data_IF_983204971906
#
_entry.id   IF_983204971906
#
_cell.length_a   1.000
_cell.length_b   1.000
_cell.length_c   1.000
_cell.angle_alpha   90.00
_cell.angle_beta   90.00
_cell.angle_gamma   90.00
#
_symmetry.space_group_name_H-M   'P 1'
#
loop_
_entity.id
_entity.type
_entity.pdbx_description
1 polymer ?
#
# COMPACT_ATOMS: atom_id res chain seq x y z
N UNK A 1 -58.14 -53.63 9.18
CA UNK A 1 -57.58 -52.92 10.74
C UNK A 1 -56.41 -52.40 10.08
N UNK A 2 -56.88 -51.14 9.02
CA UNK A 2 -57.58 -49.84 8.99
C UNK A 2 -56.46 -48.67 9.39
N UNK A 3 -55.88 -48.26 9.07
CA UNK A 3 -56.15 -47.43 7.27
C UNK A 3 -56.77 -45.81 7.80
N UNK A 4 -55.99 -44.60 7.57
CA UNK A 4 -56.28 -43.42 7.60
C UNK A 4 -55.31 -42.78 6.26
N UNK A 5 -56.43 -43.03 5.12
CA UNK A 5 -55.90 -42.15 3.88
C UNK A 5 -56.08 -40.22 4.36
N UNK A 6 -54.94 -39.77 4.05
CA UNK A 6 -55.64 -38.22 3.93
C UNK A 6 -54.31 -37.71 2.30
N UNK A 7 -54.93 -37.18 1.85
CA UNK A 7 -54.14 -36.76 0.63
C UNK A 7 -55.03 -35.56 0.10
N UNK A 8 -54.63 -34.60 -1.47
CA UNK A 8 -55.40 -33.43 -2.14
C UNK A 8 -54.42 -32.53 -0.86
N UNK A 9 -54.54 -31.08 -1.41
CA UNK A 9 -54.00 -30.79 -2.58
C UNK A 9 -53.27 -29.46 -2.80
N UNK A 10 -52.72 -29.13 -4.26
CA UNK A 10 -51.97 -27.95 -4.42
C UNK A 10 -52.89 -27.11 -5.69
N UNK A 11 -53.59 -25.94 -4.87
CA UNK A 11 -53.19 -24.81 -6.21
C UNK A 11 -52.50 -23.85 -5.80
N UNK A 12 -51.77 -22.73 -6.88
CA UNK A 12 -51.91 -23.10 -8.01
C UNK A 12 -50.36 -22.36 -8.49
N UNK A 13 -50.64 -22.43 -9.95
CA UNK A 13 -49.50 -21.72 -10.79
C UNK A 13 -49.48 -19.91 -10.82
N UNK A 14 -48.60 -19.24 -10.37
CA UNK A 14 -48.66 -17.89 -11.12
C UNK A 14 -47.47 -17.78 -12.18
N UNK A 15 -47.66 -17.48 -13.56
CA UNK A 15 -47.19 -17.46 -14.35
C UNK A 15 -46.57 -16.21 -14.73
N UNK A 16 -45.36 -15.71 -15.15
CA UNK A 16 -44.82 -14.35 -15.53
C UNK A 16 -45.04 -13.46 -16.00
N UNK A 17 -46.06 -12.38 -16.50
CA UNK A 17 -46.12 -11.84 -17.54
C UNK A 17 -45.04 -9.85 -17.58
N UNK A 18 -45.24 -9.66 -18.68
CA UNK A 18 -45.49 -7.94 -18.91
C UNK A 18 -44.23 -7.49 -18.81
N UNK A 19 -43.19 -8.05 -20.10
CA UNK A 19 -41.97 -7.30 -20.02
C UNK A 19 -42.48 -5.67 -20.19
N UNK A 20 -41.50 -5.14 -19.51
CA UNK A 20 -41.81 -3.60 -19.69
C UNK A 20 -40.76 -2.55 -19.51
N UNK A 21 -40.68 -2.00 -21.01
CA UNK A 21 -39.92 -0.98 -21.76
C UNK A 21 -38.38 -0.42 -21.64
N UNK A 22 -37.26 -1.05 -21.50
CA UNK A 22 -35.72 0.12 -21.44
C UNK A 22 -36.21 1.53 -21.89
N UNK A 23 -35.35 2.25 -20.95
CA UNK A 23 -35.75 3.30 -20.88
C UNK A 23 -34.36 3.65 -22.24
N UNK A 24 -34.25 4.13 -23.53
CA UNK A 24 -33.68 4.84 -24.54
C UNK A 24 -33.36 6.18 -23.79
N UNK A 25 -31.93 6.26 -23.53
CA UNK A 25 -31.25 7.77 -23.51
C UNK A 25 -31.20 8.32 -24.83
N UNK A 26 -32.14 8.65 -25.43
CA UNK A 26 -31.79 9.57 -26.84
C UNK A 26 -30.83 10.83 -26.77
N UNK A 27 -29.51 11.05 -27.37
CA UNK A 27 -29.67 12.52 -27.74
C UNK A 27 -29.92 13.06 -28.07
N UNK A 28 -30.73 14.15 -27.83
CA UNK A 28 -31.18 15.46 -28.72
C UNK A 28 -30.15 15.88 -29.18
N UNK A 29 -29.91 16.78 -30.55
CA UNK A 29 -29.15 17.64 -31.27
C UNK A 29 -29.08 19.09 -31.28
N UNK A 30 -29.12 19.88 -30.34
CA UNK A 30 -29.37 20.92 -30.90
C UNK A 30 -28.02 21.56 -31.38
N UNK A 31 -27.86 22.22 -32.30
CA UNK A 31 -27.61 23.07 -33.57
C UNK A 31 -28.54 24.37 -33.33
N UNK A 32 -27.60 25.93 -33.37
CA UNK A 32 -26.73 26.21 -34.40
C UNK A 32 -26.02 26.92 -33.13
N UNK A 33 -25.54 28.34 -33.43
CA UNK A 33 -24.49 28.72 -34.68
C UNK A 33 -24.04 30.39 -33.70
N UNK A 34 -22.43 31.07 -34.77
CA UNK A 34 -21.37 30.51 -35.85
C UNK A 34 -20.27 31.09 -35.39
N UNK A 35 -18.76 30.31 -36.16
CA UNK A 35 -18.45 31.20 -36.42
C UNK A 35 -16.45 31.98 -35.78
N UNK A 36 -15.62 31.16 -35.91
CA UNK A 36 -14.39 31.75 -36.46
C UNK A 36 -13.22 30.87 -35.69
N UNK A 37 -12.73 29.95 -36.50
CA UNK A 37 -12.25 29.55 -38.57
C UNK A 37 -10.83 30.11 -38.56
N UNK A 38 -9.94 29.41 -38.41
CA UNK A 38 -8.85 28.96 -39.00
C UNK A 38 -7.89 28.19 -38.08
N UNK A 39 -7.60 26.79 -38.74
CA UNK A 39 -6.97 26.07 -39.69
C UNK A 39 -5.15 26.00 -39.60
N UNK A 40 -5.16 24.69 -40.68
CA UNK A 40 -5.88 23.44 -40.98
C UNK A 40 -4.67 22.01 -41.32
N UNK A 41 -5.04 20.94 -40.84
CA UNK A 41 -4.43 20.14 -41.71
C UNK A 41 -3.23 20.03 -41.63
N UNK A 42 -2.13 18.96 -41.34
CA UNK A 42 -2.38 17.79 -42.21
C UNK A 42 -1.86 16.12 -41.51
N UNK A 43 -2.63 15.32 -41.97
CA UNK A 43 -1.77 13.44 -41.49
C UNK A 43 -1.03 13.18 -42.43
N UNK A 44 -0.04 12.04 -41.69
CA UNK A 44 0.86 10.83 -42.21
C UNK A 44 1.03 9.85 -41.10
N UNK A 45 0.79 8.48 -41.65
CA UNK A 45 1.30 7.59 -40.89
C UNK A 45 2.51 6.68 -42.06
N UNK A 46 3.31 6.28 -42.07
CA UNK A 46 4.06 5.63 -42.47
C UNK A 46 4.83 4.50 -41.99
N UNK A 47 5.75 3.63 -42.02
CA UNK A 47 6.59 2.30 -41.78
C UNK A 47 7.87 2.13 -42.04
N UNK A 48 8.54 1.62 -40.69
CA UNK A 48 9.56 0.87 -40.80
C UNK A 48 10.93 1.34 -41.61
N UNK A 49 11.61 0.78 -40.60
CA UNK A 49 13.19 0.35 -40.86
C UNK A 49 14.74 1.26 -41.39
N UNK A 50 15.53 0.72 -40.78
CA UNK A 50 17.15 1.43 -40.86
C UNK A 50 17.90 2.07 -40.68
N UNK A 51 18.33 2.45 -39.47
CA UNK A 51 19.82 2.55 -39.38
C UNK A 51 20.24 3.25 -39.83
N UNK A 52 20.83 4.61 -39.43
CA UNK A 52 22.18 5.36 -39.98
C UNK A 52 22.96 5.61 -38.25
N UNK A 53 24.17 5.42 -38.13
CA UNK A 53 25.19 6.33 -36.81
C UNK A 53 24.99 7.52 -37.25
N UNK A 54 24.88 7.75 -35.89
CA UNK A 54 25.48 9.51 -35.77
C UNK A 54 25.77 9.43 -34.55
N UNK A 55 27.25 10.21 -33.93
CA UNK A 55 27.65 10.44 -32.81
C UNK A 55 26.49 11.36 -31.86
N UNK A 56 26.30 10.67 -31.01
CA UNK A 56 26.23 11.91 -29.99
C UNK A 56 27.24 12.64 -29.08
N UNK A 57 27.63 14.05 -29.10
CA UNK A 57 28.63 14.81 -28.46
C UNK A 57 28.35 14.73 -27.19
N UNK A 58 29.65 14.39 -26.08
CA UNK A 58 30.24 14.80 -24.59
C UNK A 58 29.66 16.06 -24.89
N UNK A 59 28.73 16.79 -23.84
CA UNK A 59 28.89 17.88 -23.91
C UNK A 59 29.22 18.34 -22.81
N UNK A 60 30.02 18.24 -22.59
CA UNK A 60 31.10 18.38 -20.81
C UNK A 60 30.86 20.17 -20.59
N UNK A 61 29.97 20.13 -18.90
CA UNK A 61 29.76 21.26 -18.42
C UNK A 61 30.72 21.49 -17.34
N UNK A 62 31.78 22.02 -17.57
CA UNK A 62 33.07 21.93 -17.00
C UNK A 62 32.17 23.29 -15.74
N UNK A 63 32.09 23.29 -14.71
CA UNK A 63 31.88 24.46 -13.44
C UNK A 63 33.00 24.62 -12.48
N UNK A 64 34.00 25.43 -12.33
CA UNK A 64 35.24 25.69 -12.04
C UNK A 64 34.50 26.04 -10.67
N UNK A 65 34.66 25.00 -9.83
CA UNK A 65 34.40 25.29 -8.12
C UNK A 65 36.04 26.20 -7.52
N UNK A 66 36.02 27.72 -7.30
CA UNK A 66 37.20 28.26 -6.80
C UNK A 66 37.51 27.41 -4.84
N UNK A 67 38.47 27.68 -4.59
CA UNK A 67 38.76 27.36 -3.41
C UNK A 67 38.35 28.33 -2.21
N UNK A 68 37.77 27.70 -1.25
CA UNK A 68 37.61 28.48 0.63
C UNK A 68 38.32 28.09 1.33
N UNK A 69 38.46 28.12 2.27
CA UNK A 69 39.36 28.18 3.07
C UNK A 69 38.62 27.45 3.97
N UNK A 70 39.17 25.53 4.82
CA UNK A 70 38.71 25.11 5.86
C UNK A 70 38.64 25.89 7.45
N UNK A 71 37.81 26.44 8.12
CA UNK A 71 37.58 26.88 9.78
C UNK A 71 36.47 26.27 10.24
N UNK A 72 36.92 25.58 11.23
CA UNK A 72 36.00 24.58 12.36
C UNK A 72 34.22 25.39 12.50
N UNK A 73 33.49 24.92 12.39
CA UNK A 73 32.45 24.85 13.11
C UNK A 73 31.66 23.27 13.24
N UNK A 74 30.83 23.12 14.59
CA UNK A 74 31.08 22.11 15.27
C UNK A 74 29.99 20.78 14.56
N UNK A 75 30.84 19.75 15.24
CA UNK A 75 30.45 18.68 14.55
C UNK A 75 28.79 18.28 14.94
N UNK A 76 27.87 18.78 14.50
CA UNK A 76 26.05 18.30 14.72
C UNK A 76 25.89 17.03 13.19
N UNK A 77 26.13 15.87 13.29
CA UNK A 77 25.75 14.75 12.28
C UNK A 77 24.45 14.87 11.99
N UNK A 78 23.80 15.93 11.00
CA UNK A 78 22.51 15.79 9.84
C UNK A 78 22.84 15.34 9.19
N UNK A 79 23.33 13.95 8.37
CA UNK A 79 22.75 13.15 7.30
C UNK A 79 22.02 14.08 6.41
N UNK A 80 22.71 14.41 4.74
CA UNK A 80 21.95 15.29 4.32
C UNK A 80 20.89 14.22 3.61
N UNK A 81 19.61 14.88 2.90
CA UNK A 81 18.42 13.67 2.32
C UNK A 81 19.18 12.95 1.15
N UNK A 82 20.31 13.61 0.19
CA UNK A 82 21.22 12.89 -0.39
C UNK A 82 22.18 11.97 0.04
N UNK A 83 22.36 11.67 1.25
CA UNK A 83 22.90 10.51 1.59
C UNK A 83 22.31 9.64 1.62
N UNK A 84 20.99 9.74 2.51
CA UNK A 84 19.81 8.85 2.33
C UNK A 84 19.30 8.22 1.50
N UNK A 85 19.32 9.11 0.11
CA UNK A 85 18.52 8.51 -1.12
C UNK A 85 20.04 7.74 -1.62
N UNK A 86 20.94 8.02 -1.48
CA UNK A 86 22.05 7.05 -2.15
C UNK A 86 22.08 5.59 -1.60
N UNK A 87 22.25 5.55 -0.19
CA UNK A 87 22.06 4.56 0.49
C UNK A 87 20.90 3.66 0.53
N UNK A 88 19.63 3.97 0.04
CA UNK A 88 18.82 3.56 -0.43
C UNK A 88 18.60 3.01 -1.54
N UNK A 89 18.87 3.38 -2.70
CA UNK A 89 19.25 2.84 -3.81
C UNK A 89 20.30 1.91 -3.66
N UNK A 90 21.35 1.91 -3.04
CA UNK A 90 22.40 0.83 -2.74
C UNK A 90 21.90 -0.25 -1.78
N UNK A 91 21.12 0.04 -0.98
CA UNK A 91 20.78 -1.01 -0.35
C UNK A 91 19.22 -1.81 -1.13
N UNK A 92 18.78 -1.38 -2.03
CA UNK A 92 17.91 -1.72 -3.10
C UNK A 92 18.48 -2.84 -3.82
N UNK A 93 19.84 -2.51 -4.42
CA UNK A 93 20.80 -3.40 -5.39
C UNK A 93 20.98 -4.66 -4.53
N UNK A 94 21.63 -4.57 -3.21
CA UNK A 94 22.05 -5.85 -2.52
C UNK A 94 21.13 -6.75 -2.46
N UNK A 95 19.98 -6.04 -2.06
CA UNK A 95 18.93 -7.18 -1.84
C UNK A 95 18.30 -7.83 -2.93
N UNK A 96 18.10 -7.31 -4.32
CA UNK A 96 17.30 -7.21 -5.59
C UNK A 96 17.46 -9.02 -5.83
N UNK A 97 19.13 -9.38 -6.16
CA UNK A 97 18.98 -10.62 -6.77
C UNK A 97 18.21 -11.64 -5.43
N UNK A 98 18.24 -11.84 -4.01
CA UNK A 98 17.64 -12.77 -2.98
C UNK A 98 16.35 -12.25 -2.80
N UNK A 99 15.62 -11.43 -3.33
CA UNK A 99 14.31 -11.67 -3.57
C UNK A 99 13.41 -12.61 -4.32
N UNK A 100 14.29 -12.58 -5.07
CA UNK A 100 13.62 -14.14 -6.18
C UNK A 100 12.38 -13.67 -6.56
N UNK A 101 11.69 -12.81 -6.91
CA UNK A 101 9.84 -11.81 -7.24
C UNK A 101 9.47 -11.56 -6.20
N UNK A 102 9.28 -12.42 -5.64
CA UNK A 102 8.76 -12.48 -4.26
C UNK A 102 8.18 -11.20 -3.72
N UNK A 103 6.96 -10.95 -3.51
CA UNK A 103 6.01 -9.97 -3.11
C UNK A 103 6.60 -9.58 -1.62
N UNK A 104 6.35 -8.34 -1.38
CA UNK A 104 6.60 -8.18 0.22
C UNK A 104 5.50 -7.02 0.73
N UNK A 105 4.84 -7.74 1.96
CA UNK A 105 3.63 -7.10 2.93
C UNK A 105 4.41 -6.45 3.66
N UNK A 106 3.95 -5.22 3.57
CA UNK A 106 3.79 -4.02 4.42
C UNK A 106 2.62 -3.93 5.45
N UNK A 107 3.13 -4.47 6.48
CA UNK A 107 1.78 -4.64 7.61
C UNK A 107 2.11 -3.55 9.04
N UNK A 108 0.96 -3.50 9.96
CA UNK A 108 1.08 -2.62 11.01
C UNK A 108 0.17 -1.88 11.16
N UNK A 109 -0.06 -1.19 12.34
CA UNK A 109 -0.99 -0.04 12.40
C UNK A 109 -1.51 0.51 11.52
N UNK A 110 -2.62 1.32 11.58
CA UNK A 110 -3.14 2.54 11.06
C UNK A 110 -2.33 3.41 10.96
N UNK A 111 -1.87 4.35 9.89
CA UNK A 111 -0.93 5.87 10.70
C UNK A 111 0.55 5.22 10.40
N UNK A 112 1.01 4.06 10.25
CA UNK A 112 2.24 3.24 10.26
C UNK A 112 3.22 3.51 9.22
N UNK A 113 2.69 4.09 8.04
CA UNK A 113 3.41 5.20 6.67
C UNK A 113 3.90 3.53 5.93
N UNK A 114 2.74 2.53 5.81
CA UNK A 114 2.99 1.34 4.80
C UNK A 114 2.50 2.02 3.28
N UNK A 115 1.92 3.15 3.39
CA UNK A 115 1.30 3.30 1.74
C UNK A 115 2.65 4.15 1.38
N UNK A 116 3.48 5.15 2.35
CA UNK A 116 4.60 5.84 2.09
C UNK A 116 5.83 5.35 1.55
N UNK A 117 6.31 4.04 2.85
CA UNK A 117 7.35 3.76 2.63
C UNK A 117 7.02 2.34 1.41
N UNK A 118 6.23 2.03 1.06
CA UNK A 118 6.11 0.93 0.31
C UNK A 118 6.06 1.31 -1.71
N UNK A 119 5.91 3.02 -1.95
CA UNK A 119 6.04 3.11 -2.84
C UNK A 119 6.81 3.81 -3.15
N UNK A 120 7.68 4.24 -1.95
CA UNK A 120 9.71 4.45 -1.83
C UNK A 120 10.06 2.88 -2.28
N UNK A 121 10.50 1.82 -1.38
CA UNK A 121 10.73 0.67 -1.55
C UNK A 121 10.42 0.16 -3.33
N UNK A 122 9.00 0.31 -3.70
CA UNK A 122 8.69 0.19 -5.18
C UNK A 122 9.30 0.44 -5.88
N UNK A 123 9.47 2.00 -6.04
CA UNK A 123 10.85 2.91 -6.98
C UNK A 123 11.57 2.09 -7.29
N UNK A 124 12.84 2.07 -6.03
CA UNK A 124 13.84 1.57 -5.84
C UNK A 124 14.16 0.12 -6.39
N UNK A 125 12.86 -1.04 -5.98
CA UNK A 125 13.39 -1.92 -6.41
C UNK A 125 12.78 -2.21 -7.56
N UNK A 126 12.05 -1.39 -8.31
CA UNK A 126 11.79 -1.77 -9.60
C UNK A 126 10.64 -2.64 -9.96
N UNK A 127 9.79 -2.29 -9.07
CA UNK A 127 8.39 -2.97 -8.37
C UNK A 127 7.25 -2.17 -8.23
N UNK A 128 6.15 -2.87 -9.03
CA UNK A 128 4.67 -2.77 -8.49
C UNK A 128 4.13 -2.26 -6.76
N UNK A 129 3.36 -1.44 -6.66
CA UNK A 129 3.10 -0.67 -5.07
C UNK A 129 1.34 -1.21 -5.93
N UNK A 130 1.21 -1.85 -4.72
CA UNK A 130 -0.46 -2.43 -4.39
C UNK A 130 -0.64 -2.00 -3.34
N UNK A 131 -2.33 -1.30 -2.94
CA UNK A 131 -2.68 -1.12 -1.58
C UNK A 131 -3.98 -2.36 -1.24
N UNK A 132 -4.10 -3.15 -0.40
CA UNK A 132 -5.15 -4.09 -0.38
C UNK A 132 -6.08 -3.56 -0.43
N UNK A 133 -6.57 -2.44 0.59
CA UNK A 133 -7.77 -1.79 0.78
C UNK A 133 -8.35 -1.24 -0.46
N UNK A 134 -7.54 -0.43 -1.55
CA UNK A 134 -8.19 -0.28 -2.17
C UNK A 134 -8.37 -1.43 -3.26
N UNK A 135 -8.02 -2.33 -3.52
CA UNK A 135 -8.37 -3.46 -4.61
C UNK A 135 -10.06 -4.35 -3.68
N UNK A 136 -9.58 -3.86 -2.24
CA UNK A 136 -11.01 -4.27 -1.87
C UNK A 136 -12.22 -3.05 -2.27
N UNK A 137 -11.95 -2.07 -2.60
CA UNK A 137 -12.92 -0.85 -2.55
C UNK A 137 -13.08 -1.43 -4.34
N UNK A 138 -12.26 -1.77 -4.84
CA UNK A 138 -12.15 -2.09 -6.40
C UNK A 138 -13.39 -3.21 -6.25
N UNK A 139 -12.85 -4.30 -5.86
CA UNK A 139 -13.74 -5.77 -6.25
C UNK A 139 -15.23 -5.29 -5.78
N UNK A 140 -15.77 -4.44 -4.27
CA UNK A 140 -16.97 -4.21 -4.06
C UNK A 140 -17.53 -3.16 -4.54
N UNK A 141 -16.86 -2.50 -6.19
CA UNK A 141 -17.96 -1.84 -6.91
C UNK A 141 -17.59 -0.62 -6.95
N UNK A 142 -16.11 0.33 -6.10
CA UNK A 142 -16.18 1.45 -5.86
C UNK A 142 -16.45 1.94 -4.76
N UNK A 143 -17.31 1.49 -4.01
CA UNK A 143 -17.36 1.44 -2.58
C UNK A 143 -16.38 2.13 -1.10
N UNK A 144 -15.96 2.92 -0.29
CA UNK A 144 -15.07 3.21 -0.09
C UNK A 144 -14.78 2.18 1.46
N UNK A 145 -13.92 1.68 2.18
CA UNK A 145 -13.96 0.73 2.93
C UNK A 145 -14.72 0.96 4.15
N UNK A 146 -15.21 2.52 4.49
CA UNK A 146 -15.89 3.12 5.04
C UNK A 146 -17.69 2.78 4.83
N UNK A 147 -18.03 2.94 3.27
CA UNK A 147 -19.25 2.28 2.85
C UNK A 147 -19.09 0.92 2.96
N UNK A 148 -18.44 0.25 2.64
CA UNK A 148 -18.26 -0.82 2.66
C UNK A 148 -18.77 -1.47 4.52
N UNK A 149 -18.14 -1.17 5.68
CA UNK A 149 -18.34 -1.56 7.01
C UNK A 149 -19.65 -0.71 6.96
N UNK A 150 -20.27 0.20 6.74
CA UNK A 150 -21.54 0.62 7.13
C UNK A 150 -22.43 -0.04 6.33
N UNK A 151 -22.43 -0.47 4.81
CA UNK A 151 -23.35 -1.22 4.42
C UNK A 151 -23.50 -3.42 4.58
N UNK A 152 -21.89 -3.94 4.32
CA UNK A 152 -22.09 -5.22 4.16
C UNK A 152 -21.55 -5.74 5.85
N UNK A 153 -20.74 -4.51 6.60
CA UNK A 153 -20.27 -5.04 7.83
C UNK A 153 -18.59 -5.32 8.09
N UNK A 154 -18.32 -5.54 8.86
CA UNK A 154 -16.78 -5.40 8.85
C UNK A 154 -16.67 -7.77 8.61
N UNK A 155 -17.64 -8.34 9.30
CA UNK A 155 -17.01 -9.71 8.74
C UNK A 155 -17.07 -9.79 7.54
N UNK A 156 -18.05 -9.23 6.04
CA UNK A 156 -17.67 -9.02 4.79
C UNK A 156 -16.55 -8.49 4.27
N UNK A 157 -16.56 -7.67 4.86
CA UNK A 157 -14.77 -6.64 4.61
C UNK A 157 -13.88 -7.71 4.95
N UNK A 158 -13.80 -8.01 5.88
CA UNK A 158 -12.76 -9.32 6.38
C UNK A 158 -12.73 -10.26 5.29
N UNK A 159 -13.77 -10.55 4.86
CA UNK A 159 -14.03 -12.07 3.50
C UNK A 159 -12.93 -11.68 2.33
N UNK A 160 -13.49 -10.24 1.89
CA UNK A 160 -12.37 -9.21 1.00
C UNK A 160 -11.46 -9.33 1.29
N UNK A 161 -11.15 -8.91 2.20
CA UNK A 161 -9.64 -8.23 2.33
C UNK A 161 -9.06 -10.00 2.41
N UNK A 162 -9.08 -10.90 2.54
CA UNK A 162 -8.72 -12.35 2.74
C UNK A 162 -8.73 -13.05 0.95
N UNK A 163 -10.04 -12.13 0.40
CA UNK A 163 -10.00 -12.71 -1.08
C UNK A 163 -9.00 -11.94 -2.32
N UNK A 164 -8.74 -10.69 -1.62
CA UNK A 164 -7.93 -9.66 -2.10
C UNK A 164 -5.97 -10.28 -1.78
N UNK A 165 -6.12 -10.55 -1.17
CA UNK A 165 -4.57 -11.23 -0.05
C UNK A 165 -4.39 -12.45 -1.13
N UNK A 166 -5.54 -13.32 -1.23
CA UNK A 166 -5.25 -14.52 -1.93
C UNK A 166 -4.67 -14.18 -3.50
N UNK A 167 -5.70 -13.47 -4.13
CA UNK A 167 -4.89 -13.10 -5.18
C UNK A 167 -3.67 -12.56 -5.27
N UNK A 168 -3.14 -11.36 -4.74
CA UNK A 168 -2.21 -11.04 -4.19
C UNK A 168 -1.10 -11.70 -3.79
N UNK A 169 -1.10 -13.00 -3.16
CA UNK A 169 -0.26 -14.47 -3.19
C UNK A 169 0.18 -14.70 -4.39
N UNK A 170 -0.70 -14.63 -5.68
CA UNK A 170 -0.29 -15.19 -7.00
C UNK A 170 0.44 -14.21 -7.89
N UNK A 171 0.46 -13.05 -7.63
CA UNK A 171 1.44 -11.94 -7.99
C UNK A 171 2.67 -12.14 -7.93
N UNK A 172 3.65 -11.81 -8.20
CA UNK A 172 5.33 -11.44 -8.21
C UNK A 172 5.54 -9.74 -8.87
N UNK A 173 6.89 -9.85 -7.72
CA UNK A 173 7.62 -8.19 -7.91
C UNK A 173 6.51 -7.05 -7.32
N UNK A 174 5.72 -7.28 -6.33
CA UNK A 174 4.71 -5.94 -5.53
C UNK A 174 4.97 -6.08 -4.19
N UNK A 175 5.04 -4.36 -4.38
CA UNK A 175 4.99 -4.21 -2.42
C UNK A 175 3.34 -4.04 -2.38
N UNK A 176 3.16 -4.78 -1.52
CA UNK A 176 1.70 -4.74 -0.89
C UNK A 176 1.67 -3.83 0.60
N UNK A 177 0.70 -2.30 0.26
CA UNK A 177 0.38 -2.19 1.81
C UNK A 177 -0.69 -2.97 1.92
N UNK A 178 -1.16 -3.64 3.44
CA UNK A 178 -1.96 -4.21 3.97
C UNK A 178 -2.65 -3.27 4.99
N UNK A 179 -4.35 -3.65 4.78
CA UNK A 179 -5.25 -3.28 5.62
C UNK A 179 -4.70 -3.28 7.13
N UNK A 180 -5.01 -2.86 7.91
CA UNK A 180 -4.75 -2.47 9.54
C UNK A 180 -5.22 -3.44 10.20
N UNK A 181 -5.85 -4.65 9.66
CA UNK A 181 -6.60 -6.01 10.40
C UNK A 181 -6.29 -7.00 9.10
N UNK A 182 -5.32 -7.02 7.88
CA UNK A 182 -5.10 -7.94 7.63
C UNK A 182 -4.54 -9.35 8.18
N UNK A 183 -3.75 -8.79 9.64
CA UNK A 183 -3.45 -9.58 10.76
C UNK A 183 -4.12 -10.92 11.53
N UNK A 184 -5.25 -10.18 11.63
CA UNK A 184 -6.40 -10.70 12.41
C UNK A 184 -6.59 -12.80 11.53
N UNK A 185 -6.65 -12.39 10.71
CA UNK A 185 -7.26 -14.19 10.15
C UNK A 185 -5.83 -14.98 9.82
N UNK A 186 -5.56 -16.18 10.31
CA UNK A 186 -4.31 -16.74 9.74
C UNK A 186 -4.26 -17.63 9.09
N UNK A 187 -5.13 -17.67 8.11
CA UNK A 187 -5.41 -17.64 6.43
C UNK A 187 -4.53 -17.05 5.67
N UNK A 188 -4.76 -15.26 6.16
CA UNK A 188 -4.06 -14.39 5.45
C UNK A 188 -2.59 -14.31 5.68
N UNK A 189 -2.14 -15.01 6.86
CA UNK A 189 -0.41 -15.56 6.90
C UNK A 189 -0.08 -16.24 6.02
N UNK A 190 -0.75 -17.10 5.68
CA UNK A 190 -0.80 -18.57 4.54
C UNK A 190 -0.06 -18.05 3.49
N UNK A 191 -1.18 -16.48 3.09
CA UNK A 191 -1.00 -16.09 1.92
C UNK A 191 0.30 -14.83 1.66
N UNK A 192 0.42 -13.98 2.89
CA UNK A 192 1.81 -12.95 2.89
C UNK A 192 3.13 -13.81 2.89
N UNK A 193 3.27 -15.41 3.81
CA UNK A 193 4.32 -15.87 3.89
C UNK A 193 5.05 -16.22 2.48
N UNK A 194 4.06 -16.48 1.54
CA UNK A 194 4.21 -16.86 0.18
C UNK A 194 5.87 -15.54 -0.36
N UNK A 195 5.52 -14.64 0.57
CA UNK A 195 6.28 -13.46 -0.39
C UNK A 195 7.43 -13.07 1.57
N UNK A 196 7.57 -12.25 1.77
CA UNK A 196 8.56 -11.38 2.74
C UNK A 196 7.49 -10.49 3.23
N UNK A 197 7.03 -10.75 4.51
CA UNK A 197 6.47 -9.62 5.48
C UNK A 197 7.11 -8.95 6.13
N UNK A 198 6.48 -7.64 6.80
CA UNK A 198 7.26 -6.71 6.63
C UNK A 198 6.49 -5.65 7.84
N UNK A 199 6.57 -5.72 9.29
CA UNK A 199 5.67 -4.70 10.56
C UNK A 199 6.67 -3.74 10.11
N UNK A 200 5.97 -2.82 10.13
CA UNK A 200 6.42 -1.27 10.31
C UNK A 200 5.58 -1.26 11.70
N UNK A 201 6.44 -0.83 12.58
CA UNK A 201 6.59 -0.87 14.50
C UNK A 201 6.69 0.23 14.63
N UNK A 202 5.51 0.91 15.34
CA UNK A 202 5.37 2.02 15.53
C UNK A 202 4.45 2.24 16.57
N UNK A 203 5.36 3.23 17.80
CA UNK A 203 4.56 3.84 18.90
C UNK A 203 2.83 3.95 18.86
N UNK A 204 2.38 3.92 20.11
CA UNK A 204 0.32 3.94 19.91
C UNK A 204 -0.01 5.82 19.99
N UNK A 205 1.25 5.94 20.25
CA UNK A 205 1.32 7.79 20.98
C UNK A 205 1.77 8.52 19.66
N UNK A 206 2.88 7.78 18.82
CA UNK A 206 2.84 8.54 17.47
C UNK A 206 2.50 8.23 16.38
N UNK A 207 1.37 7.47 16.59
CA UNK A 207 0.45 6.41 15.82
C UNK A 207 -0.63 7.74 15.55
N UNK A 208 -1.28 7.86 17.01
CA UNK A 208 -2.02 8.99 17.68
C UNK A 208 -2.11 10.28 16.91
N UNK A 209 -0.92 10.92 17.04
CA UNK A 209 -0.46 12.54 17.10
C UNK A 209 -0.64 12.16 14.87
N UNK A 210 0.10 11.45 14.68
CA UNK A 210 -0.12 11.25 13.02
C UNK A 210 -1.72 11.18 12.85
N UNK A 211 -2.34 10.67 13.08
CA UNK A 211 -3.53 10.72 13.02
C UNK A 211 -4.68 12.05 13.45
N UNK A 212 -4.36 12.23 14.83
CA UNK A 212 -4.98 13.38 15.01
C UNK A 212 -4.44 14.80 14.09
N UNK A 213 -3.65 15.12 13.17
CA UNK A 213 -2.97 16.15 12.08
C UNK A 213 -3.81 15.76 11.02
N UNK A 214 -4.11 14.45 10.92
CA UNK A 214 -4.53 13.80 9.06
C UNK A 214 -6.35 13.89 9.09
N UNK A 215 -6.71 13.64 10.17
CA UNK A 215 -8.32 13.45 10.63
C UNK A 215 -8.68 11.87 10.57
N UNK A 216 -10.09 11.45 10.85
CA UNK A 216 -10.55 9.80 10.84
C UNK A 216 -11.43 9.76 9.75
N UNK A 217 -11.79 10.87 8.89
CA UNK A 217 -12.74 10.77 8.15
C UNK A 217 -12.39 9.32 6.90
N UNK A 218 -11.32 8.80 6.63
CA UNK A 218 -11.22 7.57 5.93
C UNK A 218 -10.66 6.17 6.52
N UNK A 219 -11.20 6.18 7.96
CA UNK A 219 -10.81 5.19 9.03
C UNK A 219 -11.88 5.36 10.14
N UNK A 220 -13.12 4.28 9.67
CA UNK A 220 -14.44 4.05 10.27
C UNK A 220 -14.06 3.33 11.83
N UNK A 221 -12.90 3.02 11.96
CA UNK A 221 -12.84 2.20 13.49
C UNK A 221 -12.48 3.27 14.26
N UNK A 222 -12.21 4.71 13.69
CA UNK A 222 -11.91 5.69 14.83
C UNK A 222 -12.99 6.61 14.62
N UNK A 223 -13.98 6.42 14.66
CA UNK A 223 -15.66 6.98 14.79
C UNK A 223 -16.09 7.26 16.21
N UNK A 224 -16.43 7.76 16.64
CA UNK A 224 -17.01 7.90 18.22
C UNK A 224 -16.28 8.07 18.96
N UNK A 225 -16.05 8.98 19.76
CA UNK A 225 -15.92 8.98 21.47
C UNK A 225 -15.92 10.16 22.00
N UNK A 226 -16.24 10.85 23.37
CA UNK A 226 -15.41 12.13 23.81
C UNK A 226 -14.43 12.57 24.23
N UNK A 227 -13.93 13.61 23.89
CA UNK A 227 -12.67 14.23 23.80
C UNK A 227 -11.93 14.83 23.04
N UNK A 228 -10.77 15.38 23.11
CA UNK A 228 -9.95 15.58 21.56
C UNK A 228 -9.46 15.38 20.64
N UNK A 229 -8.92 15.25 19.59
CA UNK A 229 -8.59 14.50 18.40
C UNK A 229 -7.50 13.18 18.64
N UNK A 230 -6.36 13.78 19.56
CA UNK A 230 -4.93 12.68 20.12
C UNK A 230 -5.76 12.03 21.36
N UNK A 231 -6.52 12.25 22.21
CA UNK A 231 -6.63 11.20 22.80
C UNK A 231 -7.75 10.01 22.59
N UNK A 232 -8.62 10.81 21.44
CA UNK A 232 -9.75 9.66 21.35
C UNK A 232 -8.85 8.56 20.16
N UNK A 233 -8.05 9.15 19.45
CA UNK A 233 -7.24 8.45 18.52
C UNK A 233 -5.95 7.30 19.19
N UNK A 234 -5.82 8.16 20.45
CA UNK A 234 -4.89 7.07 21.63
C UNK A 234 -5.40 6.11 22.33
N UNK A 235 -6.31 6.33 22.48
CA UNK A 235 -7.86 5.43 23.65
C UNK A 235 -8.11 4.08 22.41
N UNK A 236 -8.52 4.68 21.02
CA UNK A 236 -9.12 3.41 20.00
C UNK A 236 -7.96 2.58 19.44
N UNK A 237 -6.32 3.44 19.41
CA UNK A 237 -5.27 2.95 19.02
C UNK A 237 -4.82 1.68 19.68
N UNK A 238 -4.98 2.24 21.04
CA UNK A 238 -4.11 1.40 21.65
C UNK A 238 -5.35 -0.07 22.15
N UNK A 239 -6.41 0.32 22.18
CA UNK A 239 -7.36 -0.78 22.14
C UNK A 239 -7.31 -1.87 20.63
N UNK A 240 -7.16 -1.36 19.96
CA UNK A 240 -6.98 -1.71 18.52
C UNK A 240 -5.38 -2.50 18.35
N UNK A 241 -4.10 -1.87 19.17
CA UNK A 241 -2.67 -2.84 19.29
C UNK A 241 -2.20 -3.77 20.33
N UNK A 242 -3.65 -3.55 21.40
CA UNK A 242 -3.73 -4.43 22.51
C UNK A 242 -4.84 -6.40 21.49
N UNK A 243 -5.25 -6.00 20.75
CA UNK A 243 -5.98 -6.98 19.69
C UNK A 243 -4.81 -7.55 19.17
N UNK A 244 -4.48 -6.50 17.96
CA UNK A 244 -3.51 -7.04 17.07
C UNK A 244 -1.92 -7.22 17.22
N UNK A 245 -1.26 -6.77 18.43
CA UNK A 245 0.16 -6.51 18.56
C UNK A 245 0.69 -8.12 18.47
N UNK A 246 0.28 -8.96 19.12
CA UNK A 246 1.08 -10.30 18.71
C UNK A 246 0.88 -10.59 17.30
N UNK A 247 -0.52 -10.74 16.62
CA UNK A 247 -0.60 -11.19 15.54
C UNK A 247 0.21 -9.72 14.37
N UNK A 248 0.77 -8.70 14.60
CA UNK A 248 2.01 -8.18 13.90
C UNK A 248 3.60 -9.10 14.15
N UNK A 249 3.92 -9.68 15.17
CA UNK A 249 4.65 -10.17 15.41
C UNK A 249 5.72 -11.38 14.93
N UNK A 250 4.20 -11.97 13.58
CA UNK A 250 4.36 -13.07 13.19
C UNK A 250 5.13 -12.85 11.46
N UNK A 251 5.34 -11.36 11.54
CA UNK A 251 5.89 -10.44 10.28
C UNK A 251 7.63 -11.35 10.12
N UNK A 252 7.58 -11.70 8.80
CA UNK A 252 9.15 -12.41 8.50
C UNK A 252 10.09 -10.80 9.40
N UNK A 253 9.83 -9.55 8.80
CA UNK A 253 11.13 -8.83 9.24
C UNK A 253 10.21 -7.81 10.76
N UNK A 254 10.71 -7.65 11.49
CA UNK A 254 9.95 -5.93 12.11
C UNK A 254 11.31 -4.72 12.21
N UNK A 255 10.25 -3.20 11.56
CA UNK A 255 11.12 -2.01 11.46
C UNK A 255 10.66 -1.05 12.72
N UNK A 256 11.28 -1.66 13.89
CA UNK A 256 11.03 -0.75 14.97
C UNK A 256 11.22 0.53 14.88
N UNK A 257 10.23 1.98 14.75
CA UNK A 257 10.51 2.92 14.04
C UNK A 257 11.61 3.67 16.06
N UNK A 258 11.49 3.25 16.88
CA UNK A 258 12.11 3.54 18.07
C UNK A 258 13.46 2.90 17.66
N UNK A 259 14.06 2.36 17.76
CA UNK A 259 15.16 1.76 17.26
C UNK A 259 15.69 2.46 16.10
N UNK A 260 15.08 3.08 15.46
CA UNK A 260 15.89 3.94 13.76
C UNK A 260 16.11 5.14 14.79
N UNK A 261 15.01 5.99 15.27
CA UNK A 261 15.62 7.09 16.23
C UNK A 261 16.19 7.30 17.39
N UNK A 262 16.69 6.06 17.94
CA UNK A 262 18.02 5.73 18.64
C UNK A 262 19.16 5.82 17.40
N UNK A 263 19.55 4.75 17.08
CA UNK A 263 20.15 4.73 16.10
C UNK A 263 20.58 5.55 15.05
N UNK A 264 20.10 7.12 14.68
CA UNK A 264 20.23 8.38 14.39
C UNK A 264 19.89 9.24 14.82
N UNK A 265 20.07 9.19 16.55
CA UNK A 265 20.02 10.32 17.50
C UNK A 265 18.84 11.37 17.82
N UNK A 266 17.97 10.75 17.32
CA UNK A 266 16.89 11.56 17.38
C UNK A 266 16.33 11.13 18.27
N UNK A 267 15.20 12.20 18.75
CA UNK A 267 14.65 11.94 20.10
C UNK A 267 12.92 11.75 19.82
N UNK A 268 12.18 11.83 18.72
CA UNK A 268 10.57 11.33 18.35
C UNK A 268 11.02 10.47 16.89
N UNK A 269 10.26 9.60 17.06
CA UNK A 269 10.05 8.88 15.78
C UNK A 269 9.05 9.60 14.35
N UNK A 270 8.45 10.81 15.17
CA UNK A 270 7.64 11.50 14.39
C UNK A 270 8.82 12.39 13.56
N UNK A 271 10.22 12.92 13.89
CA UNK A 271 11.18 13.42 13.18
C UNK A 271 11.92 11.86 12.09
N UNK A 272 11.51 10.97 12.02
CA UNK A 272 12.49 10.07 10.74
C UNK A 272 11.31 10.45 9.46
N UNK A 273 12.01 10.56 8.36
CA UNK A 273 12.50 10.66 7.14
C UNK A 273 11.47 8.91 6.92
N UNK A 274 10.29 9.39 5.49
CA UNK A 274 9.65 8.10 5.02
C UNK A 274 11.37 7.49 4.38
N UNK A 275 12.18 7.51 3.73
CA UNK A 275 13.26 7.44 3.24
C UNK A 275 14.21 6.42 4.78
N UNK A 276 14.13 6.98 5.78
CA UNK A 276 15.34 6.25 6.38
C UNK A 276 14.22 5.28 7.21
N UNK A 277 12.99 5.13 6.88
CA UNK A 277 11.84 3.76 7.33
C UNK A 277 12.38 2.68 6.59
N UNK A 278 12.13 3.22 4.88
CA UNK A 278 12.77 2.20 3.88
C UNK A 278 13.79 1.97 3.82
N UNK A 279 14.66 2.49 4.17
CA UNK A 279 16.50 2.15 4.04
C UNK A 279 16.32 0.37 5.36
N UNK A 280 15.44 0.94 6.49
CA UNK A 280 15.79 -0.01 7.62
C UNK A 280 15.10 -1.14 7.39
N UNK A 281 13.69 -0.77 6.16
CA UNK A 281 12.86 -1.94 5.95
C UNK A 281 13.73 -3.06 5.00
N UNK A 282 14.48 -2.14 4.09
CA UNK A 282 15.53 -2.87 2.81
C UNK A 282 16.72 -3.53 4.23
N UNK A 283 17.30 -3.09 5.14
CA UNK A 283 17.90 -3.60 5.85
C UNK A 283 17.62 -5.07 6.57
N UNK A 284 16.39 -4.72 7.36
CA UNK A 284 15.62 -5.54 8.24
C UNK A 284 15.09 -7.08 6.84
N UNK A 285 14.92 -6.67 6.01
CA UNK A 285 14.84 -7.72 4.89
C UNK A 285 16.28 -8.52 4.46
N UNK A 286 17.45 -7.79 4.32
CA UNK A 286 18.56 -8.77 3.80
C UNK A 286 19.08 -9.69 5.34
N UNK A 287 18.23 -8.95 6.65
CA UNK A 287 18.80 -9.74 7.92
C UNK A 287 17.67 -11.23 7.54
N UNK A 288 16.92 -11.02 7.10
CA UNK A 288 15.68 -12.05 7.47
C UNK A 288 16.33 -12.91 6.08
N UNK A 289 16.45 -12.67 4.84
CA UNK A 289 17.01 -13.59 3.78
C UNK A 289 18.10 -13.99 4.29
N UNK A 290 19.43 -13.20 4.46
CA UNK A 290 19.97 -14.28 5.42
C UNK A 290 20.21 -15.39 6.36
N UNK A 291 19.34 -15.16 6.66
CA UNK A 291 18.34 -16.11 7.84
C UNK A 291 17.54 -17.08 7.42
N UNK A 292 17.39 -17.37 6.23
CA UNK A 292 16.87 -17.95 5.22
C UNK A 292 18.26 -19.21 4.97
N UNK A 293 19.32 -18.39 3.75
CA UNK A 293 20.41 -18.71 2.89
C UNK A 293 20.76 -19.48 4.09
N UNK A 294 21.32 -19.17 5.55
CA UNK A 294 21.90 -19.65 6.08
C UNK A 294 21.61 -21.09 7.00
N UNK A 295 20.11 -21.59 6.80
CA UNK A 295 19.54 -22.96 6.52
C UNK A 295 19.84 -24.25 5.48
N UNK A 296 20.46 -23.30 4.55
CA UNK A 296 20.78 -24.06 3.17
C UNK A 296 22.43 -24.62 3.61
N UNK A 297 23.32 -23.82 4.05
CA UNK A 297 24.76 -23.67 4.29
C UNK A 297 25.37 -25.34 5.12
N UNK A 298 24.69 -25.91 5.51
CA UNK A 298 24.62 -26.90 6.27
C UNK A 298 23.88 -28.14 6.16
N UNK A 299 23.63 -28.78 5.38
CA UNK A 299 23.57 -29.86 4.85
C UNK A 299 24.61 -30.95 3.92
#
# INVERSE_FOLDING_TARGET
>A
MDAAKAALQLPGLVQPEKIGRIPTCSFNLSRDQPLKLRGSIYSAKLHSSKIHRRRIASMEVACSYDNLPASTLESGSRRAPLDDELILENRSQEIQPYLNGRCIYLVGMMGSGKTTVGKIMSKVLGYEFCDSDALVEEEVGGNSVADIFNLYGESFFRDKETEALHKLSMMHRHIVSTGGGAVMRPINWKYMHKGISVWLDVPVEALAQRIAAVGTNSRPLLHYEAGDAYTRALMRLSALFEERGEAYANASARVSLEKIATKRGQRDVLDLSPTAIAIEALEQIDAFLKGEDGRYAGC
#
